data_IF_034786043365
#
_entry.id   IF_034786043365
#
_cell.length_a   1.000
_cell.length_b   1.000
_cell.length_c   1.000
_cell.angle_alpha   90.00
_cell.angle_beta   90.00
_cell.angle_gamma   90.00
#
_symmetry.space_group_name_H-M   'P 1'
#
loop_
_entity.id
_entity.type
_entity.pdbx_description
1 polymer ?
#
# COMPACT_ATOMS: atom_id res chain seq x y z
N UNK A 1 33.14 -16.23 -26.24
CA UNK A 1 32.37 -17.22 -25.23
C UNK A 1 31.01 -17.10 -27.02
N UNK A 2 30.82 -18.70 -26.71
CA UNK A 2 29.77 -18.52 -27.84
C UNK A 2 28.50 -17.69 -27.19
N UNK A 3 27.83 -17.05 -28.22
CA UNK A 3 26.61 -15.80 -28.42
C UNK A 3 25.49 -16.99 -28.03
N UNK A 4 24.96 -17.06 -26.68
CA UNK A 4 23.50 -17.48 -26.25
C UNK A 4 23.06 -17.44 -27.60
N UNK A 5 22.18 -18.65 -27.69
CA UNK A 5 21.15 -18.54 -29.27
C UNK A 5 19.87 -17.92 -28.81
N UNK A 6 19.91 -18.03 -27.27
CA UNK A 6 18.87 -17.46 -25.98
C UNK A 6 18.70 -15.83 -26.69
N UNK A 7 17.20 -15.46 -26.61
CA UNK A 7 17.29 -14.35 -26.59
C UNK A 7 17.42 -13.51 -25.43
N UNK A 8 17.75 -12.17 -25.01
CA UNK A 8 17.82 -11.88 -23.04
C UNK A 8 16.78 -11.15 -23.20
N UNK A 9 15.99 -11.12 -22.12
CA UNK A 9 15.09 -10.62 -21.94
C UNK A 9 15.60 -9.95 -20.60
N UNK A 10 15.34 -8.27 -20.63
CA UNK A 10 15.57 -7.72 -19.32
C UNK A 10 13.75 -7.51 -18.87
N UNK A 11 13.37 -7.66 -17.19
CA UNK A 11 12.10 -7.69 -16.62
C UNK A 11 12.53 -6.21 -15.73
N UNK A 12 11.48 -4.87 -15.46
CA UNK A 12 11.81 -4.02 -14.75
C UNK A 12 10.79 -4.42 -13.57
N UNK A 13 10.85 -4.68 -12.51
CA UNK A 13 10.40 -4.93 -11.55
C UNK A 13 9.88 -6.95 -10.56
N UNK A 14 10.26 -7.19 -9.89
CA UNK A 14 10.36 -8.35 -9.74
C UNK A 14 8.96 -8.52 -8.43
N UNK A 15 7.72 -7.92 -8.48
CA UNK A 15 5.93 -7.75 -8.39
C UNK A 15 5.49 -8.56 -8.78
N UNK A 16 4.35 -9.08 -8.54
CA UNK A 16 4.09 -10.39 -8.99
C UNK A 16 3.49 -10.52 -10.61
N UNK A 17 3.13 -9.35 -11.43
CA UNK A 17 3.53 -9.64 -12.98
C UNK A 17 5.23 -9.93 -13.37
N UNK A 18 6.15 -8.95 -12.93
CA UNK A 18 7.17 -9.41 -13.19
C UNK A 18 8.18 -10.96 -12.70
N UNK A 19 8.22 -11.61 -11.56
CA UNK A 19 7.98 -12.52 -11.20
C UNK A 19 7.34 -13.83 -12.03
N UNK A 20 6.33 -13.34 -12.41
CA UNK A 20 5.55 -14.47 -12.85
C UNK A 20 5.80 -14.37 -14.63
N UNK A 21 5.84 -12.89 -15.42
CA UNK A 21 6.82 -13.20 -16.47
C UNK A 21 7.81 -13.53 -16.36
N UNK A 22 9.31 -13.26 -15.66
CA UNK A 22 10.25 -14.12 -15.61
C UNK A 22 10.25 -15.67 -15.57
N UNK A 23 9.50 -16.42 -14.50
CA UNK A 23 9.26 -17.75 -14.61
C UNK A 23 8.58 -18.31 -15.76
N UNK A 24 7.86 -18.09 -16.35
CA UNK A 24 7.18 -18.19 -17.87
C UNK A 24 8.26 -18.00 -18.97
N UNK A 25 9.20 -17.55 -19.24
CA UNK A 25 10.40 -16.76 -20.12
C UNK A 25 11.63 -17.36 -19.64
N UNK A 26 11.69 -18.19 -18.86
CA UNK A 26 12.67 -19.04 -18.10
C UNK A 26 13.01 -20.13 -19.21
N UNK A 27 12.54 -20.70 -20.12
CA UNK A 27 13.21 -21.99 -20.50
C UNK A 27 13.22 -21.35 -22.11
N UNK A 28 12.97 -20.23 -22.36
CA UNK A 28 13.24 -19.78 -23.48
C UNK A 28 14.21 -18.72 -24.37
N UNK A 29 14.61 -18.04 -22.69
CA UNK A 29 15.00 -17.18 -22.69
C UNK A 29 16.63 -16.56 -21.58
N UNK A 30 17.19 -15.76 -21.90
CA UNK A 30 18.06 -15.80 -21.07
C UNK A 30 17.75 -14.20 -20.00
N UNK A 31 17.22 -14.59 -18.83
CA UNK A 31 15.85 -14.18 -17.95
C UNK A 31 17.11 -13.02 -17.09
N UNK A 32 16.98 -11.90 -17.44
CA UNK A 32 17.23 -10.71 -16.05
C UNK A 32 16.08 -9.84 -15.13
N UNK A 33 15.76 -9.69 -14.14
CA UNK A 33 14.76 -9.05 -13.17
C UNK A 33 15.47 -8.33 -12.52
N UNK A 34 15.40 -6.77 -12.81
CA UNK A 34 15.35 -6.01 -11.68
C UNK A 34 14.64 -5.13 -10.80
N UNK A 35 14.93 -5.08 -9.58
CA UNK A 35 14.20 -4.92 -8.69
C UNK A 35 15.03 -3.56 -7.93
N UNK A 36 14.31 -2.50 -7.34
CA UNK A 36 15.04 -1.96 -6.43
C UNK A 36 15.19 -2.54 -4.62
N UNK A 37 14.20 -3.32 -4.57
CA UNK A 37 14.18 -4.12 -3.42
C UNK A 37 14.54 -5.74 -3.66
N UNK A 38 15.76 -6.52 -2.59
CA UNK A 38 15.48 -7.80 -3.04
C UNK A 38 14.58 -8.78 -2.22
N UNK A 39 13.54 -8.18 -2.33
CA UNK A 39 12.31 -9.00 -1.88
C UNK A 39 11.33 -8.64 -2.60
N UNK A 40 9.77 -9.39 -2.81
CA UNK A 40 8.49 -9.44 -2.99
C UNK A 40 7.78 -8.63 -1.98
N UNK A 41 6.90 -7.53 -1.55
CA UNK A 41 5.72 -8.09 -0.79
C UNK A 41 4.51 -8.29 -1.38
N UNK A 42 4.11 -9.10 -0.58
CA UNK A 42 2.14 -9.52 -1.15
C UNK A 42 1.04 -8.24 -0.54
N UNK A 43 1.23 -7.18 -0.94
CA UNK A 43 0.64 -5.96 -1.01
C UNK A 43 -0.80 -6.45 -0.37
N UNK A 44 -1.64 -7.24 -0.98
CA UNK A 44 -2.92 -7.38 -0.37
C UNK A 44 -3.09 -7.60 0.93
N UNK A 45 -1.83 -8.13 2.02
CA UNK A 45 -1.91 -8.05 3.04
C UNK A 45 -1.24 -6.89 4.51
N UNK A 46 -0.83 -5.83 3.50
CA UNK A 46 -0.26 -4.80 3.78
C UNK A 46 -1.14 -4.33 5.11
N UNK A 47 -2.49 -4.16 5.01
CA UNK A 47 -3.43 -3.57 6.29
C UNK A 47 -3.56 -4.76 7.33
N UNK A 48 -3.03 -5.37 7.17
CA UNK A 48 -2.69 -6.31 8.47
C UNK A 48 -1.66 -6.68 9.32
N UNK A 49 -0.44 -5.65 8.10
CA UNK A 49 0.67 -5.67 9.13
C UNK A 49 0.78 -3.90 9.48
N UNK A 50 -0.05 -3.09 8.73
CA UNK A 50 -0.26 -1.34 9.46
C UNK A 50 -1.29 -1.74 10.48
N UNK A 51 -2.08 -2.75 11.06
CA UNK A 51 -3.16 -2.95 12.34
C UNK A 51 -2.42 -4.04 13.08
N UNK A 52 -0.86 -4.27 13.05
CA UNK A 52 -0.51 -5.04 14.00
C UNK A 52 -1.22 -6.73 13.84
N UNK A 53 -1.69 -7.07 12.99
CA UNK A 53 -2.75 -8.23 12.86
C UNK A 53 -1.34 -9.49 11.91
N UNK A 54 -0.72 -8.80 11.68
CA UNK A 54 0.88 -9.70 10.82
C UNK A 54 1.54 -9.14 11.45
N UNK A 55 2.58 -10.09 11.07
CA UNK A 55 4.61 -9.28 11.42
C UNK A 55 4.68 -8.97 9.91
N UNK A 56 5.65 -8.00 9.79
CA UNK A 56 6.38 -7.39 8.02
C UNK A 56 6.92 -8.68 7.21
N UNK A 57 7.48 -10.02 8.18
CA UNK A 57 8.65 -10.76 7.57
C UNK A 57 7.67 -11.64 6.94
N UNK A 58 6.25 -11.87 7.60
CA UNK A 58 5.01 -12.58 6.90
C UNK A 58 4.62 -12.31 5.21
N UNK A 59 4.54 -10.91 5.32
CA UNK A 59 4.22 -10.43 3.81
C UNK A 59 5.35 -10.44 2.71
N UNK A 60 6.91 -10.87 3.30
CA UNK A 60 7.94 -10.25 2.21
C UNK A 60 8.61 -11.64 1.96
N UNK A 61 9.07 -11.87 0.73
CA UNK A 61 9.48 -13.06 0.27
C UNK A 61 10.76 -12.85 -0.36
N UNK A 62 12.46 -13.36 -0.08
CA UNK A 62 13.28 -12.54 -0.44
C UNK A 62 13.51 -13.18 -2.28
N UNK A 63 13.70 -12.64 -3.09
CA UNK A 63 13.41 -12.54 -4.87
C UNK A 63 14.46 -13.62 -5.39
N UNK A 64 15.38 -13.40 -5.02
CA UNK A 64 16.78 -14.61 -4.77
C UNK A 64 16.12 -16.20 -4.55
N UNK A 65 15.09 -16.08 -3.62
CA UNK A 65 14.70 -17.51 -3.28
C UNK A 65 13.56 -17.77 -3.74
N UNK A 66 12.68 -17.17 -4.41
CA UNK A 66 11.58 -17.18 -5.37
C UNK A 66 12.19 -17.98 -6.84
N UNK A 67 13.51 -17.48 -7.38
CA UNK A 67 14.19 -17.56 -8.33
C UNK A 67 15.42 -18.94 -8.09
N UNK A 68 15.39 -19.31 -7.32
CA UNK A 68 16.34 -20.40 -7.05
C UNK A 68 15.84 -21.37 -8.05
N UNK A 69 16.98 -21.76 -8.72
CA UNK A 69 17.02 -23.19 -9.50
C UNK A 69 16.63 -22.62 -10.83
N UNK A 70 15.79 -21.72 -10.98
CA UNK A 70 15.01 -21.28 -12.82
C UNK A 70 16.32 -20.58 -13.71
N UNK A 71 17.15 -20.46 -13.49
CA UNK A 71 18.06 -19.89 -14.20
C UNK A 71 18.10 -18.08 -14.55
N UNK A 72 17.14 -17.99 -13.60
CA UNK A 72 17.00 -16.57 -13.89
C UNK A 72 17.92 -15.75 -12.67
N UNK A 73 18.33 -14.39 -13.10
CA UNK A 73 19.31 -13.40 -12.55
C UNK A 73 18.63 -12.60 -12.38
N UNK A 74 19.00 -12.16 -11.18
CA UNK A 74 18.31 -11.06 -10.69
C UNK A 74 19.63 -9.98 -10.11
N UNK A 75 19.09 -8.58 -10.50
CA UNK A 75 19.92 -7.69 -10.23
C UNK A 75 19.07 -6.39 -9.05
N UNK A 76 19.64 -6.43 -8.32
CA UNK A 76 19.22 -4.85 -7.32
C UNK A 76 19.50 -3.64 -7.74
N UNK A 77 18.54 -2.88 -7.92
CA UNK A 77 18.97 -1.58 -8.59
C UNK A 77 17.54 -0.85 -9.70
N UNK A 78 17.67 0.33 -9.71
CA UNK A 78 16.38 1.16 -10.12
C UNK A 78 16.92 1.53 -11.47
N UNK A 79 16.00 1.21 -12.25
CA UNK A 79 16.21 1.74 -14.23
C UNK A 79 15.93 3.35 -13.83
N UNK A 80 17.51 3.93 -14.44
CA UNK A 80 17.00 5.41 -14.58
C UNK A 80 16.93 5.65 -16.04
N UNK A 81 17.17 5.06 -17.29
CA UNK A 81 16.56 5.04 -18.43
C UNK A 81 16.83 4.01 -19.09
N UNK A 82 16.09 4.02 -20.22
CA UNK A 82 16.27 2.98 -21.56
C UNK A 82 16.53 3.46 -22.62
N UNK A 83 17.28 3.26 -22.94
CA UNK A 83 17.80 3.77 -24.38
C UNK A 83 17.10 2.45 -25.80
N UNK A 84 16.52 2.48 -26.34
CA UNK A 84 15.30 2.13 -26.74
C UNK A 84 16.17 1.77 -28.58
N UNK A 85 16.87 2.61 -29.02
CA UNK A 85 17.60 2.61 -30.24
C UNK A 85 18.94 1.53 -29.76
N UNK A 86 19.51 1.55 -28.90
CA UNK A 86 20.68 0.79 -28.56
C UNK A 86 20.00 -0.70 -27.76
N UNK A 87 19.11 -0.91 -26.94
CA UNK A 87 18.67 -2.07 -26.41
C UNK A 87 19.02 -2.10 -24.98
N UNK A 88 19.31 -1.14 -24.68
CA UNK A 88 19.56 -0.72 -23.51
C UNK A 88 19.08 -0.37 -22.13
N UNK A 89 19.62 -0.51 -20.64
CA UNK A 89 18.51 -0.18 -19.46
C UNK A 89 20.22 0.40 -18.68
N UNK A 90 19.93 1.20 -17.98
CA UNK A 90 20.95 1.78 -17.56
C UNK A 90 20.23 2.20 -15.95
N UNK A 91 20.66 1.22 -15.03
CA UNK A 91 20.34 1.15 -13.39
C UNK A 91 21.48 2.38 -12.55
N UNK A 92 20.38 2.65 -11.55
CA UNK A 92 20.96 3.60 -10.77
C UNK A 92 22.87 3.28 -9.79
N UNK A 93 23.15 2.00 -10.25
CA UNK A 93 24.38 1.76 -9.76
C UNK A 93 25.27 1.93 -11.29
N UNK A 94 25.10 3.04 -12.09
CA UNK A 94 25.97 2.92 -13.00
C UNK A 94 26.27 1.57 -14.26
N UNK A 95 25.49 0.51 -14.04
CA UNK A 95 25.24 -1.25 -14.56
C UNK A 95 24.96 -0.68 -15.77
N UNK A 96 24.91 -1.73 -16.55
CA UNK A 96 24.05 -1.17 -18.16
C UNK A 96 23.67 -2.33 -18.93
N UNK A 97 22.51 -3.07 -18.63
CA UNK A 97 21.74 -4.40 -18.93
C UNK A 97 21.15 -3.79 -20.68
N UNK A 98 22.10 -5.17 -21.08
CA UNK A 98 21.60 -4.34 -22.91
C UNK A 98 20.53 -5.74 -22.77
N UNK A 99 19.65 -5.46 -23.70
CA UNK A 99 18.35 -6.76 -24.02
C UNK A 99 17.69 -6.55 -25.96
N UNK A 100 17.11 -8.03 -25.63
CA UNK A 100 16.39 -8.07 -27.18
C UNK A 100 14.76 -7.61 -26.98
N UNK A 101 14.36 -7.90 -25.62
CA UNK A 101 13.32 -8.04 -24.82
C UNK A 101 13.22 -7.09 -23.73
N UNK A 102 12.60 -6.21 -23.67
CA UNK A 102 11.87 -5.34 -22.21
C UNK A 102 10.65 -5.61 -21.90
N UNK A 103 10.72 -5.94 -20.66
CA UNK A 103 9.15 -5.96 -20.12
C UNK A 103 9.17 -4.93 -18.61
N UNK A 104 8.40 -3.98 -19.02
CA UNK A 104 8.24 -3.40 -17.98
C UNK A 104 6.94 -3.17 -16.54
N UNK A 105 7.68 -4.28 -15.24
CA UNK A 105 6.54 -4.25 -14.43
C UNK A 105 6.54 -3.87 -12.91
N UNK A 106 6.67 -2.28 -13.09
CA UNK A 106 7.37 -1.62 -12.31
C UNK A 106 5.84 -1.24 -11.23
N UNK A 107 4.72 -2.07 -11.54
CA UNK A 107 3.90 -1.89 -10.56
C UNK A 107 3.47 -0.21 -10.63
N UNK A 108 2.54 0.41 -9.46
CA UNK A 108 2.22 1.50 -9.54
C UNK A 108 2.22 2.25 -8.08
N UNK A 109 2.74 3.79 -8.09
CA UNK A 109 3.00 4.43 -7.16
C UNK A 109 1.28 4.96 -6.67
N UNK A 110 1.51 5.54 -5.52
CA UNK A 110 0.72 5.89 -4.93
C UNK A 110 0.03 7.40 -5.28
N UNK A 111 -1.13 8.28 -6.15
CA UNK A 111 -1.31 8.77 -6.63
C UNK A 111 -1.78 10.46 -5.45
N UNK A 112 -1.62 10.88 -5.26
CA UNK A 112 -2.24 12.37 -4.22
C UNK A 112 -3.06 13.03 -5.36
N UNK A 113 -3.53 13.14 -6.42
CA UNK A 113 -4.21 13.56 -7.16
C UNK A 113 -3.93 14.75 -7.01
N UNK A 114 -3.16 15.35 -6.35
CA UNK A 114 -2.76 16.96 -6.23
C UNK A 114 -3.19 17.65 -5.08
N UNK A 115 -3.60 16.97 -3.74
CA UNK A 115 -4.24 17.21 -3.15
C UNK A 115 -3.45 17.48 -1.96
N UNK A 116 -3.29 18.65 -1.65
CA UNK A 116 -2.11 19.41 -0.61
C UNK A 116 -2.02 18.83 0.78
N UNK A 117 -1.02 18.51 0.99
CA UNK A 117 -0.95 17.95 2.45
C UNK A 117 -0.85 16.16 2.60
N UNK A 118 -1.08 15.49 1.57
CA UNK A 118 -0.81 14.05 1.48
C UNK A 118 0.20 13.41 1.83
N UNK A 119 1.86 14.56 1.02
CA UNK A 119 3.18 14.09 1.11
C UNK A 119 3.49 14.30 2.52
N UNK A 120 3.05 15.67 3.53
CA UNK A 120 3.38 15.60 4.22
C UNK A 120 2.79 15.24 5.67
N UNK A 121 1.33 15.08 5.28
CA UNK A 121 0.66 14.44 7.04
C UNK A 121 -0.23 13.08 6.33
N UNK A 122 -0.33 12.62 5.13
CA UNK A 122 -0.97 11.17 5.02
C UNK A 122 0.31 10.55 4.68
N UNK A 123 -0.07 9.02 5.29
CA UNK A 123 0.39 7.98 5.30
C UNK A 123 -0.16 7.08 4.56
N UNK A 124 0.90 6.63 3.03
CA UNK A 124 0.60 5.64 2.07
C UNK A 124 0.53 4.02 2.61
N UNK A 125 -0.14 3.25 1.71
CA UNK A 125 0.03 1.76 2.06
C UNK A 125 0.43 1.10 0.68
N UNK A 126 1.63 1.54 0.57
CA UNK A 126 2.11 0.72 -0.84
C UNK A 126 3.34 -0.03 -0.47
N UNK A 127 3.50 -0.29 0.18
CA UNK A 127 4.99 -0.55 0.92
C UNK A 127 5.32 -1.50 2.13
N UNK A 128 6.11 -1.90 2.77
CA UNK A 128 5.56 -2.52 4.09
C UNK A 128 6.26 -1.70 5.27
N UNK A 129 7.06 -0.61 4.16
CA UNK A 129 7.70 0.27 5.67
C UNK A 129 6.88 1.54 5.98
N UNK A 130 6.02 2.42 4.54
CA UNK A 130 4.57 2.75 5.07
C UNK A 130 3.67 1.75 6.19
N UNK A 131 3.27 0.95 5.90
CA UNK A 131 2.73 -0.20 6.76
C UNK A 131 3.16 0.09 8.10
N UNK A 132 4.14 -0.26 7.95
CA UNK A 132 4.91 0.12 9.71
C UNK A 132 5.10 0.94 10.38
N UNK A 133 5.07 2.31 9.22
CA UNK A 133 4.99 4.07 9.82
C UNK A 133 3.83 3.96 10.09
N UNK A 134 2.56 3.44 9.77
CA UNK A 134 0.64 3.70 9.93
C UNK A 134 1.03 2.52 11.66
N UNK A 135 1.51 1.34 11.47
CA UNK A 135 1.48 0.88 12.52
C UNK A 135 2.04 1.78 14.10
N UNK A 136 3.26 2.04 13.92
CA UNK A 136 4.08 3.11 14.31
C UNK A 136 3.18 4.23 15.52
N UNK A 137 2.57 5.04 14.07
CA UNK A 137 2.07 6.48 15.03
C UNK A 137 0.40 5.71 15.27
N UNK A 138 -0.42 4.79 14.57
CA UNK A 138 -1.11 3.87 15.72
C UNK A 138 -1.38 3.90 16.75
N UNK A 139 0.06 3.19 16.86
CA UNK A 139 0.16 2.66 18.33
C UNK A 139 0.35 3.90 19.45
N UNK A 140 1.81 4.66 19.18
CA UNK A 140 2.08 5.58 19.90
C UNK A 140 0.66 6.67 19.80
N UNK A 141 -0.18 6.86 18.83
CA UNK A 141 -1.88 8.05 19.40
C UNK A 141 -2.18 6.78 20.16
N UNK A 142 -2.17 5.88 20.63
CA UNK A 142 -3.09 4.83 21.45
C UNK A 142 -2.56 5.09 22.76
N UNK A 143 -1.25 4.88 23.27
CA UNK A 143 -0.63 5.20 24.28
C UNK A 143 -0.33 6.80 24.87
N UNK A 144 -0.65 8.13 23.75
CA UNK A 144 -0.55 8.91 24.06
C UNK A 144 -2.19 8.94 24.89
N UNK A 145 -2.67 8.55 23.99
CA UNK A 145 -4.56 8.46 24.30
C UNK A 145 -5.05 7.87 25.99
N UNK A 146 -4.13 6.73 25.71
CA UNK A 146 -4.01 5.95 27.39
C UNK A 146 -3.59 6.67 29.00
N UNK A 147 -3.03 7.78 28.45
CA UNK A 147 -1.89 8.29 29.24
C UNK A 147 -3.41 9.73 30.24
N UNK A 148 -4.48 9.77 29.40
CA UNK A 148 -4.90 10.97 29.82
C UNK A 148 -6.67 10.36 30.18
N UNK A 149 -7.33 10.71 31.01
CA UNK A 149 -8.34 9.70 31.31
C UNK A 149 -9.56 11.28 31.08
N UNK A 150 -9.46 11.47 30.12
CA UNK A 150 -10.29 12.51 29.88
C UNK A 150 -11.24 12.50 29.03
N UNK A 151 -12.01 13.06 27.94
CA UNK A 151 -12.51 13.17 27.36
C UNK A 151 -11.93 12.96 25.24
N UNK A 152 -10.25 12.99 25.83
CA UNK A 152 -9.81 13.60 24.34
C UNK A 152 -9.96 12.36 23.29
N UNK A 153 -10.14 12.36 22.34
CA UNK A 153 -10.42 11.63 21.28
C UNK A 153 -9.47 11.33 20.02
N UNK A 154 -9.14 10.18 19.70
CA UNK A 154 -8.36 9.78 18.55
C UNK A 154 -9.12 9.49 17.21
N UNK A 155 -9.02 10.05 16.39
CA UNK A 155 -9.66 10.38 15.00
C UNK A 155 -8.51 9.11 14.26
N UNK A 156 -8.96 8.73 13.07
CA UNK A 156 -8.07 8.14 12.27
C UNK A 156 -8.95 8.09 10.93
N UNK A 157 -8.21 8.94 9.76
CA UNK A 157 -8.99 8.66 8.63
C UNK A 157 -8.23 8.32 7.84
N UNK A 158 -9.28 7.45 7.32
CA UNK A 158 -8.82 6.35 5.93
C UNK A 158 -9.58 7.09 4.30
N UNK A 159 -8.53 7.63 3.96
CA UNK A 159 -8.80 8.11 2.67
C UNK A 159 -8.94 7.24 1.39
N UNK A 160 -9.89 7.56 0.77
CA UNK A 160 -10.59 6.31 -0.93
C UNK A 160 -11.01 4.89 -0.14
N UNK A 161 -12.20 4.90 -0.91
CA UNK A 161 -13.01 3.67 -0.41
C UNK A 161 -13.33 2.34 -1.63
N UNK A 162 -11.93 2.39 -2.15
CA UNK A 162 -11.47 1.21 -2.87
C UNK A 162 -11.42 0.05 -1.94
N UNK A 163 -10.92 -1.23 -1.84
CA UNK A 163 -10.50 -2.66 -1.54
C UNK A 163 -9.62 -2.07 -0.45
N UNK A 164 -8.43 -1.54 -0.80
CA UNK A 164 -7.52 -1.26 0.06
C UNK A 164 -8.13 -0.65 1.57
N UNK A 165 -8.70 0.82 1.48
CA UNK A 165 -9.03 1.91 2.10
C UNK A 165 -10.51 0.61 3.21
N UNK A 166 -11.16 -0.23 2.63
CA UNK A 166 -12.20 -1.01 3.21
C UNK A 166 -11.30 -1.85 3.93
N UNK A 167 -10.91 -2.61 3.62
CA UNK A 167 -9.68 -3.65 4.61
C UNK A 167 -9.13 -3.04 5.49
N UNK A 168 -8.43 -1.43 5.36
CA UNK A 168 -7.27 -1.18 6.27
C UNK A 168 -8.66 -0.61 7.63
N UNK A 169 -9.74 0.41 6.84
CA UNK A 169 -10.94 0.93 7.87
C UNK A 169 -11.39 -0.61 8.87
N UNK A 170 -11.41 -1.56 8.13
CA UNK A 170 -12.19 -2.87 8.30
C UNK A 170 -11.35 -3.74 10.05
N UNK A 171 -9.76 -3.19 9.17
CA UNK A 171 -8.99 -3.46 10.13
C UNK A 171 -9.07 -3.04 11.67
N UNK A 172 -8.78 -1.61 11.09
CA UNK A 172 -8.90 -1.19 12.74
C UNK A 172 -9.74 -1.17 13.49
N UNK A 173 -11.04 -1.24 12.76
CA UNK A 173 -11.55 -1.31 13.99
C UNK A 173 -12.29 -2.70 14.18
N UNK A 174 -11.89 -4.06 13.98
CA UNK A 174 -11.21 -5.19 14.35
C UNK A 174 -10.12 -5.05 16.00
N UNK A 175 -9.13 -4.49 15.41
CA UNK A 175 -7.89 -3.58 16.57
C UNK A 175 -8.69 -2.89 17.45
N UNK A 176 -9.58 -2.08 17.37
CA UNK A 176 -10.00 -1.01 18.46
C UNK A 176 -11.23 -2.12 19.36
N UNK A 177 -11.79 -3.31 18.66
CA UNK A 177 -12.71 -3.78 19.38
C UNK A 177 -11.83 -5.31 20.21
N UNK A 178 -10.75 -5.80 19.38
CA UNK A 178 -10.48 -7.28 19.98
C UNK A 178 -9.23 -6.88 20.98
N UNK A 179 -7.71 -6.84 20.54
CA UNK A 179 -6.71 -6.26 21.14
C UNK A 179 -6.64 -5.29 21.99
N UNK A 180 -6.92 -3.88 22.46
CA UNK A 180 -6.97 -2.43 22.04
C UNK A 180 -8.09 -2.73 23.46
N UNK A 181 -9.21 -3.17 22.89
CA UNK A 181 -10.06 -2.80 24.00
C UNK A 181 -9.90 -3.86 25.02
N UNK A 182 -9.19 -4.72 25.44
CA UNK A 182 -8.99 -5.36 26.51
C UNK A 182 -7.51 -4.97 27.06
N UNK A 183 -6.87 -4.39 26.19
CA UNK A 183 -5.63 -3.55 27.17
C UNK A 183 -5.64 -2.48 27.42
N UNK A 184 -6.35 -1.72 26.69
CA UNK A 184 -6.68 -0.41 27.00
C UNK A 184 -7.87 0.19 26.82
N UNK A 185 -9.10 -0.28 27.41
CA UNK A 185 -10.68 0.02 27.16
C UNK A 185 -11.03 1.66 26.94
N UNK A 186 -10.12 2.67 27.87
CA UNK A 186 -10.33 3.74 27.45
C UNK A 186 -10.32 4.01 26.05
N UNK A 187 -9.05 4.23 25.64
CA UNK A 187 -8.30 4.58 24.74
C UNK A 187 -9.41 3.86 23.30
N UNK A 188 -9.54 2.74 23.37
CA UNK A 188 -10.34 2.33 22.44
C UNK A 188 -11.83 2.81 22.44
N UNK A 189 -12.63 2.87 23.70
CA UNK A 189 -13.77 3.84 23.56
C UNK A 189 -13.75 5.03 22.88
N UNK A 190 -12.86 6.08 23.14
CA UNK A 190 -12.43 6.95 22.45
C UNK A 190 -11.91 7.31 21.52
N UNK A 191 -11.53 6.14 20.39
CA UNK A 191 -11.30 6.29 18.94
C UNK A 191 -12.19 5.80 17.97
N UNK A 192 -12.24 6.87 16.83
CA UNK A 192 -13.22 7.34 15.81
C UNK A 192 -12.33 6.99 14.73
N UNK A 193 -13.27 6.24 13.70
CA UNK A 193 -12.75 5.75 12.86
C UNK A 193 -13.51 6.05 11.24
N UNK A 194 -12.94 7.02 10.43
CA UNK A 194 -13.49 7.65 9.35
C UNK A 194 -13.06 6.97 7.92
N UNK A 195 -13.92 6.43 6.95
CA UNK A 195 -13.23 5.68 5.57
C UNK A 195 -14.31 6.90 4.66
N UNK A 196 -13.59 7.74 3.94
CA UNK A 196 -13.54 8.68 3.35
C UNK A 196 -13.73 8.33 1.62
N UNK A 197 -14.72 8.68 1.03
CA UNK A 197 -14.65 8.60 -0.39
C UNK A 197 -15.29 9.09 -0.83
N UNK A 198 -14.77 9.62 -2.33
CA UNK A 198 -15.10 10.76 -2.81
C UNK A 198 -16.60 10.71 -3.87
N UNK A 199 -16.76 9.11 -4.39
CA UNK A 199 -17.86 8.48 -5.22
C UNK A 199 -18.91 8.39 -4.60
N UNK A 200 -19.74 8.13 -5.03
CA UNK A 200 -20.60 7.96 -4.45
C UNK A 200 -21.53 6.52 -3.52
N UNK A 201 -20.53 5.70 -3.44
CA UNK A 201 -20.21 4.28 -3.09
C UNK A 201 -18.78 4.13 -2.84
N UNK A 202 -19.00 3.32 -1.78
CA UNK A 202 -17.49 2.22 -1.56
C UNK A 202 -17.62 1.19 -2.97
N UNK A 203 -16.25 0.64 -3.17
CA UNK A 203 -16.08 -0.06 -3.87
C UNK A 203 -16.55 -0.41 -4.90
N UNK A 204 -16.63 0.68 -5.85
CA UNK A 204 -17.11 0.85 -6.92
C UNK A 204 -16.90 0.01 -8.09
N UNK A 205 -15.89 -0.92 -8.18
CA UNK A 205 -15.79 -2.11 -8.98
C UNK A 205 -16.61 -3.18 -8.75
N UNK A 206 -17.33 -3.22 -7.33
CA UNK A 206 -18.14 -4.67 -7.27
C UNK A 206 -19.61 -4.04 -7.25
N UNK A 207 -21.06 -5.00 -7.45
CA UNK A 207 -22.23 -4.75 -7.70
C UNK A 207 -22.56 -4.05 -7.06
N UNK A 208 -23.45 -3.06 -6.76
CA UNK A 208 -24.17 -2.01 -5.90
C UNK A 208 -24.67 -2.94 -4.56
N UNK A 209 -25.15 -4.52 -4.70
CA UNK A 209 -25.38 -5.34 -3.69
C UNK A 209 -24.04 -5.52 -2.78
N UNK A 210 -23.45 -5.86 -3.15
CA UNK A 210 -21.99 -5.95 -2.19
C UNK A 210 -21.97 -4.56 -1.61
N UNK A 211 -21.40 -3.73 -2.50
CA UNK A 211 -20.96 -2.58 -1.77
C UNK A 211 -22.19 -1.92 -0.89
N UNK A 212 -23.02 -1.96 -0.92
CA UNK A 212 -24.18 -1.69 0.35
C UNK A 212 -23.89 -2.49 1.51
N UNK A 213 -23.71 -3.88 1.24
CA UNK A 213 -22.95 -4.71 1.72
C UNK A 213 -22.39 -4.78 2.80
N UNK A 214 -21.11 -3.90 2.18
CA UNK A 214 -19.29 -3.99 3.01
C UNK A 214 -20.06 -2.49 3.41
N UNK A 215 -20.28 -1.84 3.26
CA UNK A 215 -20.81 -0.19 3.93
C UNK A 215 -21.66 -0.63 4.99
N UNK A 216 -22.69 -1.47 5.21
CA UNK A 216 -23.41 -1.97 6.12
C UNK A 216 -22.48 -2.85 7.72
N UNK A 217 -21.47 -3.62 6.69
CA UNK A 217 -20.87 -4.21 8.03
C UNK A 217 -19.40 -3.12 8.56
N UNK A 218 -19.15 -2.44 7.89
CA UNK A 218 -18.45 -1.56 8.46
C UNK A 218 -19.04 -0.41 9.18
N UNK A 219 -20.24 -0.10 9.24
CA UNK A 219 -21.48 0.63 10.25
C UNK A 219 -21.44 -0.27 11.35
N UNK A 220 -21.70 -1.14 11.54
CA UNK A 220 -21.77 -2.39 12.53
C UNK A 220 -20.23 -2.85 13.07
N UNK A 221 -19.40 -2.25 12.69
CA UNK A 221 -17.96 -2.39 13.09
C UNK A 221 -17.64 -1.00 13.65
N UNK A 222 -18.61 0.02 13.42
CA UNK A 222 -18.58 1.15 14.22
C UNK A 222 -17.27 2.75 13.52
N UNK A 223 -17.43 1.84 12.22
CA UNK A 223 -16.68 2.80 11.39
C UNK A 223 -17.51 3.92 10.78
N UNK A 224 -17.16 5.21 10.68
CA UNK A 224 -18.39 6.72 9.95
C UNK A 224 -17.99 6.51 8.67
N UNK A 225 -18.69 5.67 7.42
CA UNK A 225 -18.32 5.78 6.48
C UNK A 225 -19.06 7.15 5.64
N UNK A 226 -17.95 8.10 4.85
CA UNK A 226 -18.38 9.10 4.44
C UNK A 226 -18.35 8.94 2.85
N UNK A 227 -19.10 8.64 2.01
CA UNK A 227 -19.38 8.79 0.33
C UNK A 227 -19.76 10.22 0.03
N UNK A 228 -19.77 10.34 -1.10
CA UNK A 228 -19.82 11.57 -1.60
C UNK A 228 -19.05 13.03 -1.04
N UNK A 229 -17.63 12.46 -0.70
CA UNK A 229 -16.93 13.47 0.54
C UNK A 229 -15.58 13.26 -0.57
N UNK A 230 -15.55 14.38 -0.93
CA UNK A 230 -14.10 14.86 -1.30
C UNK A 230 -12.94 15.38 -0.71
N UNK A 231 -11.80 15.55 -0.64
CA UNK A 231 -10.57 15.54 0.27
C UNK A 231 -10.39 16.80 -0.55
N UNK A 232 -9.88 18.08 -0.12
CA UNK A 232 -9.51 19.55 -0.91
C UNK A 232 -8.31 19.90 -0.28
N UNK A 233 -7.85 18.92 0.96
CA UNK A 233 -6.33 19.41 1.70
C UNK A 233 -6.31 18.64 2.76
N UNK A 234 -5.41 17.82 3.15
CA UNK A 234 -5.00 17.51 4.68
C UNK A 234 -3.94 17.94 5.24
N UNK A 235 -4.21 18.67 6.72
CA UNK A 235 -3.58 19.59 7.40
C UNK A 235 -3.05 18.14 8.83
N UNK A 236 -2.07 18.66 9.80
CA UNK A 236 -1.23 17.87 10.69
C UNK A 236 -2.81 17.13 11.50
N UNK A 237 -3.72 17.85 11.55
CA UNK A 237 -4.60 17.04 12.60
C UNK A 237 -6.24 17.34 12.29
N UNK A 238 -6.24 17.42 10.64
CA UNK A 238 -7.57 17.54 10.20
C UNK A 238 -7.58 17.33 8.73
N UNK A 239 -8.77 16.42 7.95
CA UNK A 239 -8.81 16.86 6.39
C UNK A 239 -9.80 17.99 6.47
N UNK A 240 -9.52 18.88 5.31
CA UNK A 240 -10.58 19.84 5.23
C UNK A 240 -11.39 19.32 3.69
N UNK A 241 -12.44 19.32 3.34
CA UNK A 241 -12.98 18.60 2.56
C UNK A 241 -13.47 19.48 1.72
N UNK A 242 -13.54 19.67 0.43
CA UNK A 242 -14.91 20.47 -0.45
C UNK A 242 -15.94 21.08 -0.38
N UNK A 243 -16.48 20.44 0.20
CA UNK A 243 -17.89 20.66 1.03
C UNK A 243 -18.35 20.25 2.27
N UNK A 244 -18.80 20.84 3.38
CA UNK A 244 -19.16 20.27 4.50
C UNK A 244 -17.59 20.59 5.54
N UNK A 245 -17.91 20.39 7.09
CA UNK A 245 -17.12 20.79 7.99
C UNK A 245 -16.10 19.70 7.61
N UNK A 246 -14.70 20.27 8.14
CA UNK A 246 -13.40 19.35 8.54
C UNK A 246 -13.79 18.28 9.16
N UNK A 247 -13.33 17.15 8.64
CA UNK A 247 -12.96 15.64 9.67
C UNK A 247 -11.66 15.81 10.20
N UNK A 248 -11.93 15.61 12.11
CA UNK A 248 -10.99 15.70 12.69
C UNK A 248 -9.91 14.56 12.15
N UNK A 249 -8.76 14.11 12.56
CA UNK A 249 -7.51 13.46 11.70
C UNK A 249 -6.22 13.73 12.34
N UNK A 250 -6.17 12.62 13.84
CA UNK A 250 -4.78 12.51 13.79
C UNK A 250 -3.68 11.86 12.81
N UNK A 251 -4.48 10.58 12.53
CA UNK A 251 -3.72 9.96 11.89
C UNK A 251 -4.73 10.18 10.20
N UNK A 252 -3.97 10.21 9.12
CA UNK A 252 -4.82 9.88 7.61
C UNK A 252 -3.81 8.88 6.77
N UNK A 253 -4.79 7.40 6.34
CA UNK A 253 -4.26 6.95 5.83
C UNK A 253 -4.54 7.07 4.33
N UNK A 254 -4.05 7.43 3.62
CA UNK A 254 -4.06 7.96 2.01
C UNK A 254 -3.90 6.21 1.13
N UNK A 255 -5.37 6.20 1.33
CA UNK A 255 -5.34 4.75 0.36
C UNK A 255 -6.11 4.83 -1.07
N UNK A 256 -6.65 5.93 -1.26
CA UNK A 256 -6.76 6.50 -3.05
C UNK A 256 -6.05 6.66 -3.59
N UNK A 257 -5.61 6.26 -5.09
CA UNK A 257 -5.03 6.55 -6.22
C UNK A 257 -4.01 5.34 -6.48
N UNK A 258 -4.78 4.21 -5.95
CA UNK A 258 -4.27 2.81 -5.86
C UNK A 258 -4.37 2.27 -7.16
#
# INVERSE_FOLDING_TARGET
MPSSTRPRVVILGAGFGGLNAAKALAKDADVTVVDRHNFQTFLPLLYQVSTAGLAADHVVHPVRGALRGTGIKFRMGSPISVDHKNKSVKLDSSEVLEFDHLVVALGSSTADFGVPGVTEHGLGMKSVHEALMIRAEVMRRFEDLARFEDDTRLSIAVVGGGPTGVEMAGALAELKRGPLKNDLAHAANHMDIYLIEAGPRILPMFSEKLSARAESDLHKLGVFVKTNTAVREIQSRKIILKEGEPIPAEVTVWAAGV
#
